data_IF_877795301146
#
_entry.id   IF_877795301146
#
_cell.length_a   1.000
_cell.length_b   1.000
_cell.length_c   1.000
_cell.angle_alpha   90.00
_cell.angle_beta   90.00
_cell.angle_gamma   90.00
#
_symmetry.space_group_name_H-M   'P 1'
#
loop_
_entity.id
_entity.type
_entity.pdbx_description
1 polymer ?
#
# COMPACT_ATOMS: atom_id res chain seq x y z
N UNK A 1 14.30 5.27 -4.90
CA UNK A 1 15.44 5.36 -3.80
C UNK A 1 14.79 5.27 -2.48
N UNK A 2 15.18 4.58 -1.45
CA UNK A 2 15.21 4.93 0.07
C UNK A 2 15.01 5.91 1.20
N UNK A 3 15.39 7.10 0.05
CA UNK A 3 15.06 7.96 0.73
C UNK A 3 14.30 9.57 0.09
N UNK A 4 13.42 9.06 -0.91
CA UNK A 4 12.34 9.48 -1.32
C UNK A 4 11.15 9.74 -0.92
N UNK A 5 11.03 8.92 0.40
CA UNK A 5 10.08 9.09 1.79
C UNK A 5 10.46 10.19 2.71
N UNK A 6 11.57 10.69 2.27
CA UNK A 6 12.12 12.32 3.24
C UNK A 6 11.78 13.06 2.64
N UNK A 7 11.94 13.08 1.24
CA UNK A 7 11.22 14.89 0.73
C UNK A 7 9.84 14.43 0.34
N UNK A 8 8.68 14.00 1.06
CA UNK A 8 7.57 14.01 1.27
C UNK A 8 6.53 14.87 2.13
N UNK A 9 5.12 15.28 1.85
CA UNK A 9 4.55 16.44 2.71
C UNK A 9 4.14 15.81 3.83
N UNK A 10 3.94 14.45 4.28
CA UNK A 10 3.70 13.82 5.28
C UNK A 10 4.37 14.55 6.43
N UNK A 11 3.32 14.31 7.38
CA UNK A 11 4.02 14.77 8.70
C UNK A 11 5.36 13.82 9.65
N UNK A 12 6.58 13.79 10.17
CA UNK A 12 6.97 12.23 10.55
C UNK A 12 6.95 13.03 12.34
N UNK A 13 5.75 12.00 13.00
CA UNK A 13 6.14 12.21 14.39
C UNK A 13 7.14 11.36 14.65
N UNK A 14 7.75 12.32 15.95
CA UNK A 14 8.82 11.57 16.44
C UNK A 14 8.76 11.59 18.32
N UNK A 15 8.85 10.21 18.90
CA UNK A 15 9.00 10.04 20.17
C UNK A 15 10.03 10.83 21.41
N UNK A 16 9.53 10.96 22.33
CA UNK A 16 10.34 12.17 23.35
C UNK A 16 11.55 11.64 23.83
N UNK A 17 11.67 10.42 23.63
CA UNK A 17 13.16 9.85 24.04
C UNK A 17 13.62 9.99 22.94
N UNK A 18 13.57 10.18 21.32
CA UNK A 18 14.37 10.13 20.61
C UNK A 18 14.62 11.29 20.26
N UNK A 19 13.19 12.27 20.60
CA UNK A 19 13.42 13.91 20.60
C UNK A 19 14.63 14.11 21.55
N UNK A 20 14.84 13.96 22.68
CA UNK A 20 15.70 14.04 23.70
C UNK A 20 16.59 13.16 23.23
N UNK A 21 17.50 13.05 22.60
CA UNK A 21 18.35 12.53 21.81
C UNK A 21 18.96 13.15 20.96
N UNK A 22 18.23 13.85 19.69
CA UNK A 22 18.83 14.91 19.05
C UNK A 22 19.22 15.90 20.26
N UNK A 23 18.80 16.86 21.22
CA UNK A 23 19.52 17.83 21.85
C UNK A 23 20.35 17.82 22.50
N UNK A 24 20.54 16.22 23.08
CA UNK A 24 22.08 15.87 23.74
C UNK A 24 23.07 15.55 22.84
N UNK A 25 22.78 15.72 21.07
CA UNK A 25 23.80 15.32 20.29
C UNK A 25 24.52 16.57 19.61
N UNK A 26 25.46 16.76 19.50
CA UNK A 26 26.25 17.79 18.77
C UNK A 26 26.51 17.74 17.00
N UNK A 27 25.63 18.79 16.32
CA UNK A 27 25.17 18.68 15.30
C UNK A 27 25.97 19.74 14.25
N UNK A 28 26.93 20.53 14.85
CA UNK A 28 28.11 21.32 14.37
C UNK A 28 28.56 21.08 13.23
N UNK A 29 28.72 19.64 13.17
CA UNK A 29 29.42 19.29 11.39
C UNK A 29 28.19 19.58 10.06
N UNK A 30 27.17 20.09 10.49
CA UNK A 30 25.84 20.14 9.57
C UNK A 30 25.54 21.34 9.44
N UNK A 31 25.76 22.59 8.52
CA UNK A 31 25.24 23.57 9.06
C UNK A 31 23.66 23.96 8.82
N UNK A 32 23.25 23.07 7.71
CA UNK A 32 21.59 22.68 7.94
C UNK A 32 21.20 23.10 9.07
N UNK A 33 21.38 22.39 9.51
CA UNK A 33 20.70 22.19 10.60
C UNK A 33 21.06 23.57 12.44
N UNK A 34 22.37 24.18 11.85
CA UNK A 34 22.52 25.37 13.07
C UNK A 34 21.67 26.71 13.10
N UNK A 35 21.34 26.81 14.27
CA UNK A 35 20.45 27.23 14.52
C UNK A 35 18.56 26.91 14.34
N UNK A 36 18.53 25.87 14.16
CA UNK A 36 16.96 25.12 13.89
C UNK A 36 16.40 24.54 15.01
N UNK A 37 15.51 24.92 15.18
CA UNK A 37 14.50 23.65 15.76
C UNK A 37 14.07 22.30 15.19
N UNK A 38 14.51 21.60 15.52
CA UNK A 38 14.84 20.12 15.45
C UNK A 38 13.39 19.20 14.93
N UNK A 39 12.26 19.74 16.14
CA UNK A 39 11.33 19.25 15.94
C UNK A 39 9.74 20.09 17.05
N UNK A 40 9.07 20.07 16.74
CA UNK A 40 7.95 20.70 17.08
C UNK A 40 6.84 19.96 17.99
N UNK A 41 6.05 20.64 19.42
CA UNK A 41 5.48 20.04 20.16
C UNK A 41 4.15 19.86 19.24
N UNK A 42 3.30 18.86 19.22
CA UNK A 42 2.18 18.24 18.28
C UNK A 42 0.88 19.08 19.22
N UNK A 43 0.31 20.20 18.83
CA UNK A 43 -0.98 20.35 19.13
C UNK A 43 -1.84 19.37 18.89
N UNK A 44 -2.40 19.10 17.76
CA UNK A 44 -3.16 17.97 17.35
C UNK A 44 -3.12 16.67 17.50
N UNK A 45 -1.55 16.14 18.32
CA UNK A 45 -1.41 14.69 17.85
C UNK A 45 -1.32 14.08 19.57
N UNK A 46 -1.78 15.29 20.26
CA UNK A 46 -1.79 14.71 21.71
C UNK A 46 -0.60 15.61 22.83
N UNK A 47 -1.34 15.23 23.90
CA UNK A 47 0.36 15.87 24.63
C UNK A 47 1.44 15.15 24.47
N UNK A 48 2.49 15.71 24.94
CA UNK A 48 3.44 14.82 24.55
C UNK A 48 4.30 14.08 22.85
N UNK A 49 3.37 14.27 21.99
CA UNK A 49 3.75 14.08 20.55
C UNK A 49 4.37 15.33 20.29
N UNK A 50 5.57 14.60 19.64
CA UNK A 50 6.59 15.96 18.84
C UNK A 50 6.93 15.44 17.55
N UNK A 51 6.65 16.70 16.64
CA UNK A 51 6.98 16.29 14.62
C UNK A 51 8.35 16.88 15.22
N UNK A 52 8.83 16.33 13.88
CA UNK A 52 10.15 16.34 13.39
C UNK A 52 10.34 17.60 11.78
N UNK A 53 10.71 18.59 12.22
CA UNK A 53 10.82 19.60 11.91
C UNK A 53 11.10 19.17 10.02
N UNK A 54 10.80 20.44 9.12
CA UNK A 54 11.09 20.21 7.84
C UNK A 54 12.21 21.08 7.43
N UNK A 55 12.97 21.06 5.91
CA UNK A 55 13.69 21.66 5.85
C UNK A 55 12.98 22.63 4.63
N UNK A 56 13.53 22.90 3.79
CA UNK A 56 12.78 23.93 2.70
C UNK A 56 11.64 22.69 1.85
N UNK A 57 10.82 23.50 1.69
CA UNK A 57 9.54 22.78 1.29
C UNK A 57 9.08 21.38 1.99
N UNK A 58 9.10 20.04 1.38
CA UNK A 58 8.81 19.13 2.11
C UNK A 58 10.07 18.22 2.55
N UNK A 59 10.92 18.77 1.91
CA UNK A 59 12.35 18.04 2.57
C UNK A 59 12.79 17.49 4.13
N UNK A 60 12.53 16.47 4.65
CA UNK A 60 13.27 16.44 6.03
C UNK A 60 14.56 17.32 6.71
N UNK A 61 14.42 18.07 7.66
CA UNK A 61 15.22 18.48 7.71
C UNK A 61 16.55 18.00 7.99
N UNK A 62 16.22 16.65 8.38
CA UNK A 62 18.00 15.89 8.30
C UNK A 62 17.80 14.67 7.58
N UNK A 63 17.80 15.28 6.11
CA UNK A 63 18.14 14.58 4.94
C UNK A 63 19.28 15.80 4.35
N UNK A 64 20.18 14.88 4.73
CA UNK A 64 21.66 15.62 4.00
C UNK A 64 21.52 15.40 2.26
N UNK A 65 22.62 16.02 2.53
CA UNK A 65 23.38 16.38 0.94
C UNK A 65 23.81 15.24 -0.14
N UNK A 66 24.11 14.27 0.40
CA UNK A 66 24.36 12.99 0.13
C UNK A 66 23.23 11.50 0.30
N UNK A 67 21.97 12.36 0.19
CA UNK A 67 20.79 11.72 0.38
C UNK A 67 20.51 10.69 1.56
N UNK A 68 21.21 10.84 2.36
CA UNK A 68 21.39 10.31 3.62
C UNK A 68 20.46 10.69 5.02
N UNK A 69 20.24 9.79 5.85
CA UNK A 69 19.63 10.55 7.55
C UNK A 69 20.60 11.03 7.98
N UNK A 70 20.75 12.42 8.77
CA UNK A 70 21.91 12.90 9.26
C UNK A 70 21.62 11.89 10.99
N UNK A 71 20.13 11.49 11.80
CA UNK A 71 19.98 11.07 12.54
C UNK A 71 20.77 9.38 12.20
N UNK A 72 20.75 9.08 11.32
CA UNK A 72 20.97 7.26 11.53
C UNK A 72 22.33 7.57 11.31
N UNK A 73 23.14 8.36 10.25
CA UNK A 73 24.82 8.31 9.96
C UNK A 73 25.33 8.72 11.56
N UNK A 74 24.89 9.79 12.36
CA UNK A 74 25.23 10.57 13.98
C UNK A 74 24.94 9.51 15.22
N UNK A 75 23.94 8.90 15.05
CA UNK A 75 23.03 8.23 16.08
C UNK A 75 22.44 6.74 15.99
N UNK A 76 22.51 6.37 14.66
CA UNK A 76 22.38 5.02 14.64
C UNK A 76 20.94 4.34 14.08
N UNK A 77 20.73 3.86 13.53
CA UNK A 77 19.22 3.18 12.61
C UNK A 77 18.45 3.36 13.73
N UNK A 78 18.49 3.13 15.06
CA UNK A 78 17.46 3.10 16.11
C UNK A 78 17.10 4.03 16.76
N UNK A 79 18.16 5.41 16.35
CA UNK A 79 17.71 6.73 16.43
C UNK A 79 16.64 7.18 15.96
N UNK A 80 16.46 7.00 14.67
CA UNK A 80 15.10 7.27 14.16
C UNK A 80 13.89 7.11 14.56
N UNK A 81 13.20 8.04 14.31
CA UNK A 81 11.77 7.68 14.99
C UNK A 81 11.54 6.38 14.14
N UNK A 82 10.11 5.90 15.10
CA UNK A 82 9.37 4.86 14.71
C UNK A 82 9.10 4.90 13.07
N UNK A 83 8.26 5.75 12.99
CA UNK A 83 7.60 6.34 11.98
C UNK A 83 8.79 6.07 10.33
N UNK A 84 9.84 6.77 10.85
CA UNK A 84 10.67 6.42 9.75
C UNK A 84 11.31 5.08 9.30
N UNK A 85 11.25 4.14 10.60
CA UNK A 85 11.69 2.59 10.49
C UNK A 85 10.88 1.95 10.07
N UNK A 86 9.58 1.91 10.35
CA UNK A 86 8.17 1.42 10.31
C UNK A 86 8.38 1.45 8.50
N UNK A 87 8.43 2.85 7.91
CA UNK A 87 8.42 2.74 6.25
C UNK A 87 9.35 1.45 5.55
N UNK A 88 9.10 1.30 4.56
CA UNK A 88 7.48 0.93 3.96
C UNK A 88 5.83 0.43 4.39
N UNK A 89 6.41 -0.35 5.85
CA UNK A 89 5.46 -1.44 6.39
C UNK A 89 3.92 -0.89 6.59
N UNK A 90 3.12 -1.36 6.85
CA UNK A 90 1.83 -0.65 7.44
C UNK A 90 0.80 -2.03 7.93
N UNK A 91 0.56 -1.51 8.67
CA UNK A 91 -0.57 -3.11 9.06
C UNK A 91 -1.60 -2.77 8.57
N UNK A 92 -2.12 -3.96 7.92
CA UNK A 92 -3.61 -4.07 6.89
C UNK A 92 -4.57 -4.99 7.80
N UNK A 93 -5.35 -4.43 8.17
CA UNK A 93 -6.31 -4.74 9.09
C UNK A 93 -7.21 -5.58 8.10
N UNK A 94 -7.64 -6.86 8.48
CA UNK A 94 -8.76 -7.62 7.88
C UNK A 94 -9.51 -8.06 8.46
N UNK A 95 -10.26 -9.18 8.56
CA UNK A 95 -11.87 -9.34 9.47
C UNK A 95 -11.38 -10.75 10.09
N UNK A 96 -10.38 -11.07 10.04
CA UNK A 96 -9.89 -12.16 10.29
C UNK A 96 -8.82 -12.30 10.76
N UNK A 97 -7.94 -11.95 10.01
CA UNK A 97 -6.20 -12.07 10.97
C UNK A 97 -5.66 -10.33 10.56
N UNK A 98 -4.79 -10.01 11.18
CA UNK A 98 -3.63 -8.62 10.94
C UNK A 98 -2.96 -8.89 10.10
N UNK A 99 -2.50 -8.13 9.25
CA UNK A 99 -1.61 -8.77 7.83
C UNK A 99 -0.80 -7.45 8.26
N UNK A 100 0.41 -7.29 6.76
CA UNK A 100 1.43 -6.28 7.21
C UNK A 100 1.43 -5.98 5.65
N UNK A 101 1.17 -4.77 4.89
CA UNK A 101 1.42 -4.59 3.79
C UNK A 101 2.86 -3.51 3.37
N UNK A 102 3.33 -3.21 2.40
CA UNK A 102 3.77 -2.18 2.02
C UNK A 102 3.40 -0.86 1.33
N UNK A 103 3.70 0.42 1.63
CA UNK A 103 3.38 1.32 1.09
C UNK A 103 3.79 1.41 -0.29
N UNK A 104 3.22 1.29 -1.19
CA UNK A 104 3.24 1.73 -3.14
C UNK A 104 3.71 3.03 -3.00
N UNK A 105 4.23 4.25 -2.26
CA UNK A 105 5.26 5.34 -2.37
C UNK A 105 6.71 5.09 -2.21
N UNK A 106 6.94 3.70 -1.39
CA UNK A 106 8.25 3.32 -1.84
C UNK A 106 8.57 3.20 -3.25
N UNK A 107 9.63 3.59 -4.06
CA UNK A 107 10.04 3.21 -5.05
C UNK A 107 10.41 1.55 -5.16
N UNK A 108 10.91 1.40 -4.04
CA UNK A 108 11.81 -0.17 -3.78
C UNK A 108 10.17 -0.93 -3.99
N UNK A 109 9.55 -0.55 -3.14
CA UNK A 109 8.45 -1.71 -3.33
C UNK A 109 7.58 -1.06 -4.27
N UNK A 110 7.44 -0.43 -5.39
CA UNK A 110 7.08 -0.06 -7.04
C UNK A 110 8.20 -1.33 -7.89
N UNK A 111 8.89 -1.23 -7.64
CA UNK A 111 10.34 -1.50 -8.34
C UNK A 111 10.32 -3.68 -7.76
N UNK A 112 9.55 -3.84 -6.96
CA UNK A 112 10.01 -4.80 -6.32
C UNK A 112 11.26 -6.02 -5.65
N UNK A 113 11.79 -4.90 -5.07
CA UNK A 113 13.09 -4.91 -4.26
C UNK A 113 13.09 -4.78 -2.89
N UNK A 114 14.07 -5.70 -2.77
CA UNK A 114 14.09 -6.22 -1.10
C UNK A 114 13.68 -7.61 -0.72
N UNK A 115 14.05 -7.97 0.33
CA UNK A 115 13.43 -8.89 0.93
C UNK A 115 12.34 -9.48 1.34
N UNK A 116 11.74 -10.66 0.84
CA UNK A 116 10.48 -11.16 1.10
C UNK A 116 10.33 -10.70 2.50
N UNK A 117 8.56 -10.75 2.35
CA UNK A 117 8.03 -10.32 4.52
C UNK A 117 8.65 -11.63 5.20
N UNK A 118 8.13 -12.86 4.55
CA UNK A 118 8.26 -13.81 5.09
C UNK A 118 10.13 -13.93 5.69
N UNK A 119 10.92 -13.80 5.06
CA UNK A 119 12.15 -13.63 5.00
C UNK A 119 12.72 -12.47 6.69
N UNK A 120 11.70 -11.77 6.71
CA UNK A 120 12.14 -10.52 7.56
C UNK A 120 10.82 -10.52 8.41
N UNK A 121 10.25 -11.31 8.81
CA UNK A 121 9.05 -12.10 9.64
C UNK A 121 8.66 -11.00 11.17
N UNK A 122 10.04 -11.10 11.80
CA UNK A 122 10.53 -10.80 13.55
C UNK A 122 10.88 -9.48 13.07
N UNK A 123 11.81 -8.92 12.18
CA UNK A 123 11.67 -7.31 12.05
C UNK A 123 10.40 -6.79 12.02
N UNK A 124 9.86 -6.85 11.21
CA UNK A 124 8.43 -6.58 10.19
C UNK A 124 7.52 -6.40 11.52
N UNK A 125 7.24 -7.46 12.38
CA UNK A 125 6.67 -7.64 13.46
C UNK A 125 6.71 -6.58 14.69
N UNK A 126 8.20 -6.37 15.10
CA UNK A 126 8.71 -5.23 15.43
C UNK A 126 8.06 -3.70 15.11
N UNK A 127 8.21 -3.54 14.34
CA UNK A 127 8.13 -2.41 13.16
C UNK A 127 6.60 -1.80 13.70
N UNK A 128 5.78 -2.88 13.14
CA UNK A 128 4.28 -2.74 12.91
C UNK A 128 3.45 -3.55 14.42
N UNK A 129 3.33 -2.55 15.18
CA UNK A 129 2.64 -3.12 15.80
C UNK A 129 1.34 -3.37 15.60
N UNK A 130 0.55 -5.21 15.83
CA UNK A 130 -0.53 -5.64 15.31
C UNK A 130 -1.36 -5.06 16.61
N UNK A 131 -1.95 -4.73 15.63
CA UNK A 131 -3.13 -4.36 17.42
C UNK A 131 -4.44 -5.22 16.74
N UNK A 132 -3.99 -5.61 17.84
CA UNK A 132 -4.96 -7.33 18.57
C UNK A 132 -6.21 -6.46 18.63
N UNK A 133 -6.54 -7.12 17.34
CA UNK A 133 -8.58 -6.83 16.92
C UNK A 133 -9.07 -7.42 17.12
N UNK A 134 -10.02 -8.01 17.61
CA UNK A 134 -10.95 -9.25 17.64
C UNK A 134 -10.92 -9.81 16.62
N UNK A 135 -11.16 -11.33 15.97
CA UNK A 135 -11.73 -11.48 14.79
C UNK A 135 -13.03 -11.50 14.28
N UNK A 136 -13.31 -11.29 13.41
CA UNK A 136 -15.20 -11.12 13.22
C UNK A 136 -15.14 -11.56 12.00
N UNK A 137 -14.97 -13.30 12.25
CA UNK A 137 -15.11 -14.04 11.09
C UNK A 137 -16.31 -13.75 10.70
N UNK A 138 -17.81 -13.46 10.96
CA UNK A 138 -19.20 -13.79 11.16
C UNK A 138 -19.21 -12.36 10.34
N UNK A 139 -18.62 -11.56 10.02
CA UNK A 139 -18.96 -9.98 9.52
C UNK A 139 -19.26 -10.40 7.97
N UNK A 140 -20.10 -9.26 7.22
CA UNK A 140 -20.67 -9.54 6.17
C UNK A 140 -19.97 -8.51 5.39
N UNK A 141 -19.14 -8.82 4.12
CA UNK A 141 -18.35 -7.51 3.13
C UNK A 141 -19.42 -8.27 1.31
N UNK A 142 -19.70 -6.63 1.51
CA UNK A 142 -20.52 -6.46 0.61
C UNK A 142 -19.79 -6.31 -1.16
N UNK A 143 -20.38 -7.50 -1.63
CA UNK A 143 -19.91 -7.28 -3.00
C UNK A 143 -20.53 -6.88 -3.91
N UNK A 144 -21.78 -6.25 -3.86
CA UNK A 144 -22.72 -5.19 -4.13
C UNK A 144 -23.43 -5.03 -3.30
N UNK A 145 -24.48 -4.45 -3.85
CA UNK A 145 -25.97 -3.41 -2.72
C UNK A 145 -27.06 -4.72 -2.43
N UNK A 146 -26.69 -5.88 -3.17
CA UNK A 146 -27.77 -7.57 -2.90
C UNK A 146 -27.05 -8.63 -2.68
N UNK A 147 -25.57 -8.64 -2.63
CA UNK A 147 -24.78 -9.67 -2.41
C UNK A 147 -23.85 -9.39 -1.17
N UNK A 148 -24.04 -10.50 -0.24
CA UNK A 148 -22.91 -10.52 0.79
C UNK A 148 -22.00 -11.46 0.84
N UNK A 149 -21.18 -11.14 1.00
CA UNK A 149 -19.76 -12.07 1.40
C UNK A 149 -19.19 -12.88 2.95
N UNK A 150 -18.41 -13.88 2.89
CA UNK A 150 -17.88 -13.83 3.93
C UNK A 150 -16.58 -13.24 4.19
N UNK A 151 -15.83 -13.01 4.73
CA UNK A 151 -14.41 -12.37 4.94
C UNK A 151 -13.47 -13.64 4.16
N UNK A 152 -13.91 -14.81 3.88
CA UNK A 152 -13.18 -15.92 3.66
C UNK A 152 -13.30 -15.96 2.01
N UNK A 153 -14.73 -15.82 1.54
CA UNK A 153 -15.17 -15.68 0.52
C UNK A 153 -14.30 -14.27 -0.17
N UNK A 154 -14.73 -13.35 0.58
CA UNK A 154 -14.00 -12.02 -0.02
C UNK A 154 -12.59 -12.28 -0.15
N UNK A 155 -11.65 -13.14 0.33
CA UNK A 155 -10.29 -13.13 0.53
C UNK A 155 -10.33 -14.34 -0.78
N UNK A 156 -10.78 -15.19 -0.80
CA UNK A 156 -10.81 -16.09 -1.63
C UNK A 156 -10.86 -15.44 -3.28
N UNK A 157 -11.82 -14.34 -3.10
CA UNK A 157 -12.12 -13.61 -4.74
C UNK A 157 -11.03 -12.96 -4.60
N UNK A 158 -10.33 -12.18 -3.77
CA UNK A 158 -9.40 -11.27 -4.05
C UNK A 158 -8.23 -11.67 -4.29
N UNK A 159 -7.83 -12.75 -3.89
CA UNK A 159 -6.34 -13.83 -4.40
C UNK A 159 -6.97 -13.93 -5.55
N UNK A 160 -7.96 -14.53 -6.15
CA UNK A 160 -8.17 -15.02 -7.28
C UNK A 160 -8.35 -13.94 -8.47
N UNK A 161 -8.69 -12.55 -7.95
CA UNK A 161 -8.66 -11.73 -8.91
C UNK A 161 -7.65 -11.12 -8.81
N UNK A 162 -6.21 -11.47 -7.90
CA UNK A 162 -5.23 -10.81 -8.09
C UNK A 162 -4.21 -11.37 -9.37
N UNK A 163 -4.53 -12.73 -9.22
CA UNK A 163 -3.76 -14.01 -10.21
C UNK A 163 -4.34 -14.02 -11.57
N UNK A 164 -5.54 -13.01 -11.54
CA UNK A 164 -5.79 -12.46 -13.30
C UNK A 164 -4.74 -11.25 -13.77
N UNK A 165 -4.33 -10.65 -12.93
CA UNK A 165 -3.47 -9.63 -13.45
C UNK A 165 -2.21 -9.89 -13.33
N UNK A 166 -1.47 -11.37 -12.62
CA UNK A 166 -0.35 -11.62 -12.67
C UNK A 166 0.67 -11.35 -13.72
N UNK A 167 1.79 -10.85 -13.78
CA UNK A 167 2.82 -10.06 -14.67
C UNK A 167 3.03 -11.26 -15.93
N UNK A 168 3.45 -12.43 -15.12
CA UNK A 168 3.69 -13.77 -15.79
C UNK A 168 2.40 -14.65 -16.89
N UNK A 169 1.74 -14.13 -16.46
CA UNK A 169 0.53 -14.62 -17.29
C UNK A 169 0.11 -14.25 -19.16
N UNK A 170 0.29 -15.02 -19.40
CA UNK A 170 -0.27 -14.66 -20.91
C UNK A 170 -1.63 -13.68 -21.30
N UNK A 171 -1.71 -13.12 -22.51
CA UNK A 171 -2.76 -12.31 -22.48
C UNK A 171 -2.79 -10.82 -21.78
N UNK A 172 -3.50 -9.56 -22.65
CA UNK A 172 -3.35 -8.79 -22.68
C UNK A 172 -4.57 -7.78 -21.51
N UNK A 173 -4.55 -6.55 -20.64
CA UNK A 173 -5.09 -5.97 -20.16
C UNK A 173 -6.28 -6.50 -19.57
N UNK A 174 -7.10 -6.15 -20.87
CA UNK A 174 -8.66 -5.83 -21.89
C UNK A 174 -9.18 -7.76 -21.50
N UNK A 175 -8.49 -8.49 -21.99
CA UNK A 175 -9.28 -9.77 -21.28
C UNK A 175 -9.05 -10.23 -20.10
N UNK A 176 -7.70 -9.94 -19.05
CA UNK A 176 -8.19 -9.75 -17.53
C UNK A 176 -9.22 -9.11 -17.07
N UNK A 177 -9.52 -8.08 -17.66
CA UNK A 177 -10.71 -7.06 -17.01
C UNK A 177 -11.80 -7.75 -17.17
N UNK A 178 -11.91 -8.51 -18.20
CA UNK A 178 -13.40 -8.87 -18.25
C UNK A 178 -13.52 -10.46 -18.04
N UNK A 179 -12.18 -11.05 -17.76
CA UNK A 179 -12.57 -11.85 -16.93
C UNK A 179 -12.84 -11.90 -15.51
N UNK A 180 -11.79 -10.78 -15.21
CA UNK A 180 -12.85 -10.27 -13.50
C UNK A 180 -13.91 -9.98 -13.19
N UNK A 181 -14.24 -9.54 -14.61
CA UNK A 181 -16.11 -9.15 -14.63
C UNK A 181 -16.76 -10.58 -14.60
N UNK A 182 -16.41 -11.20 -15.43
CA UNK A 182 -17.05 -12.69 -15.70
C UNK A 182 -16.83 -13.44 -14.09
N UNK A 183 -15.63 -13.45 -14.00
CA UNK A 183 -15.53 -13.92 -12.26
C UNK A 183 -16.95 -13.30 -10.97
N UNK A 184 -16.47 -12.00 -11.31
CA UNK A 184 -17.70 -10.83 -10.08
C UNK A 184 -18.98 -11.48 -10.12
N UNK A 185 -19.66 -11.92 -11.77
CA UNK A 185 -21.06 -12.38 -11.76
C UNK A 185 -21.18 -13.29 -11.64
N UNK A 186 -19.97 -14.58 -11.70
CA UNK A 186 -20.27 -15.86 -11.74
C UNK A 186 -20.39 -16.20 -10.17
N UNK A 187 -19.60 -15.31 -9.40
CA UNK A 187 -19.51 -15.60 -7.43
C UNK A 187 -20.78 -15.00 -7.23
N UNK A 188 -21.71 -13.75 -7.65
CA UNK A 188 -23.02 -12.82 -7.27
C UNK A 188 -23.99 -13.92 -8.16
N UNK A 189 -24.36 -14.13 -9.36
CA UNK A 189 -25.00 -15.03 -9.10
C UNK A 189 -25.15 -16.68 -8.75
N UNK A 190 -24.24 -17.43 -7.98
CA UNK A 190 -24.11 -18.42 -7.25
C UNK A 190 -24.40 -18.06 -6.19
N UNK A 191 -24.17 -16.96 -5.07
CA UNK A 191 -24.56 -16.48 -3.78
C UNK A 191 -26.07 -16.05 -3.80
N UNK A 192 -26.61 -15.60 -4.91
CA UNK A 192 -27.96 -15.67 -5.16
C UNK A 192 -29.05 -17.10 -5.41
N UNK A 193 -28.05 -17.90 -6.31
CA UNK A 193 -28.62 -19.33 -5.99
C UNK A 193 -28.79 -20.20 -4.93
N UNK A 194 -27.37 -20.04 -4.32
CA UNK A 194 -26.95 -21.41 -2.93
C UNK A 194 -26.89 -20.38 -2.28
N UNK A 195 -27.94 -19.96 -1.25
CA UNK A 195 -27.74 -18.97 0.26
C UNK A 195 -27.80 -19.79 1.02
N UNK A 196 -26.87 -20.49 1.39
CA UNK A 196 -26.32 -21.35 2.74
C UNK A 196 -25.35 -22.42 2.40
N UNK A 197 -24.62 -22.58 1.36
CA UNK A 197 -23.47 -23.47 1.15
C UNK A 197 -22.48 -22.40 0.93
N UNK A 198 -21.40 -22.14 2.22
CA UNK A 198 -20.33 -21.36 2.47
C UNK A 198 -19.18 -21.97 1.98
N UNK A 199 -18.80 -22.85 2.20
CA UNK A 199 -17.72 -23.39 1.77
C UNK A 199 -17.14 -23.89 0.36
N UNK A 200 -18.05 -24.26 -0.03
CA UNK A 200 -17.90 -24.38 -1.32
C UNK A 200 -17.59 -23.53 -2.47
N UNK A 201 -17.97 -22.73 -2.50
CA UNK A 201 -17.02 -21.35 -2.83
C UNK A 201 -16.11 -21.16 -2.84
N UNK A 202 -15.55 -21.36 -1.40
CA UNK A 202 -13.68 -20.66 -1.29
C UNK A 202 -13.16 -21.96 -1.91
N UNK A 203 -13.48 -23.19 -2.06
CA UNK A 203 -12.68 -24.23 -2.59
C UNK A 203 -12.77 -23.69 -4.06
N UNK A 204 -13.63 -23.40 -4.72
CA UNK A 204 -13.86 -23.01 -6.12
C UNK A 204 -12.96 -21.57 -6.46
N UNK A 205 -13.10 -20.70 -5.43
CA UNK A 205 -12.48 -19.67 -6.36
C UNK A 205 -10.90 -19.94 -5.95
N UNK A 206 -10.44 -20.74 -4.94
CA UNK A 206 -8.88 -21.31 -4.92
C UNK A 206 -8.57 -22.45 -5.56
N UNK A 207 -9.37 -23.25 -6.40
CA UNK A 207 -9.16 -24.19 -7.46
C UNK A 207 -8.61 -23.42 -8.84
N UNK A 208 -9.01 -22.20 -9.02
CA UNK A 208 -8.49 -21.45 -10.01
C UNK A 208 -9.39 -22.03 -11.54
N UNK A 209 -10.79 -22.68 -11.40
CA UNK A 209 -11.31 -23.25 -12.60
C UNK A 209 -12.27 -22.59 -12.77
N UNK A 210 -12.55 -22.30 -14.41
CA UNK A 210 -13.95 -22.01 -14.37
C UNK A 210 -15.21 -21.95 -13.44
N UNK A 211 -15.77 -20.97 -13.27
CA UNK A 211 -17.48 -20.82 -12.08
C UNK A 211 -18.44 -21.08 -13.14
N UNK A 212 -19.02 -21.99 -12.82
CA UNK A 212 -20.59 -22.37 -13.50
C UNK A 212 -21.10 -21.13 -13.68
N UNK A 213 -21.54 -20.73 -14.90
CA UNK A 213 -22.29 -19.86 -15.10
C UNK A 213 -21.45 -18.43 -15.46
N UNK A 214 -20.65 -18.37 -15.21
CA UNK A 214 -19.68 -17.24 -15.40
C UNK A 214 -19.80 -17.08 -16.66
N UNK A 215 -20.08 -15.34 -17.44
CA UNK A 215 -20.58 -15.24 -18.76
C UNK A 215 -19.43 -15.89 -19.36
N UNK A 216 -19.35 -15.94 -21.45
CA UNK A 216 -18.32 -16.11 -21.97
C UNK A 216 -18.00 -14.54 -22.15
N UNK A 217 -16.34 -14.52 -21.65
CA UNK A 217 -15.31 -13.77 -22.11
C UNK A 217 -15.48 -13.14 -23.08
N UNK A 218 -15.27 -14.05 -24.55
CA UNK A 218 -14.44 -13.75 -25.38
C UNK A 218 -15.59 -12.45 -26.67
N UNK A 219 -15.61 -10.97 -26.01
CA UNK A 219 -15.89 -10.26 -27.10
C UNK A 219 -15.77 -8.96 -26.73
N UNK A 220 -14.37 -8.64 -26.00
CA UNK A 220 -14.00 -7.38 -25.31
C UNK A 220 -12.77 -7.82 -26.52
N UNK A 221 -12.41 -6.66 -27.64
CA UNK A 221 -11.36 -6.69 -28.17
C UNK A 221 -10.66 -5.85 -27.86
N UNK A 222 -9.73 -5.97 -26.93
CA UNK A 222 -8.13 -5.47 -26.98
C UNK A 222 -8.26 -4.61 -28.23
N UNK A 223 -7.41 -3.04 -27.95
CA UNK A 223 -7.08 -2.41 -29.06
C UNK A 223 -5.46 -3.29 -29.27
N UNK A 224 -5.49 -3.53 -30.43
CA UNK A 224 -4.39 -4.37 -30.89
C UNK A 224 -2.69 -3.79 -30.26
N UNK A 225 -2.55 -2.08 -30.19
CA UNK A 225 -1.65 -1.54 -29.21
C UNK A 225 -2.26 -0.96 -28.05
N UNK A 226 -1.69 -0.30 -27.35
CA UNK A 226 -1.60 0.74 -25.83
C UNK A 226 -2.30 1.92 -26.32
N UNK A 227 -1.30 2.48 -27.77
CA UNK A 227 -1.52 3.44 -28.18
C UNK A 227 -2.95 3.94 -28.89
N UNK A 228 -3.87 2.76 -29.18
CA UNK A 228 -5.08 3.28 -30.08
C UNK A 228 -6.28 3.03 -28.81
N UNK A 229 -5.78 2.79 -27.86
CA UNK A 229 -6.86 2.86 -26.49
C UNK A 229 -6.97 4.39 -26.46
N UNK A 230 -8.58 4.97 -25.95
CA UNK A 230 -9.35 5.97 -26.22
C UNK A 230 -8.16 6.98 -24.74
N UNK A 231 -7.69 8.02 -24.63
CA UNK A 231 -7.44 8.76 -23.59
C UNK A 231 -7.94 8.68 -22.46
N UNK A 232 -9.15 8.50 -22.46
CA UNK A 232 -10.44 8.37 -21.39
C UNK A 232 -9.99 7.06 -20.21
N UNK A 233 -9.85 6.48 -21.63
CA UNK A 233 -9.67 5.01 -20.89
C UNK A 233 -8.16 4.65 -20.02
N UNK A 234 -7.09 5.30 -20.68
CA UNK A 234 -5.84 4.76 -20.22
C UNK A 234 -6.15 6.01 -18.98
N UNK A 235 -6.38 6.85 -18.93
CA UNK A 235 -7.01 7.68 -17.63
C UNK A 235 -7.28 6.61 -16.31
N UNK A 236 -8.95 6.27 -16.79
CA UNK A 236 -9.46 5.49 -16.06
C UNK A 236 -8.60 4.11 -15.28
N UNK A 237 -7.67 3.67 -16.52
CA UNK A 237 -7.42 2.31 -15.44
C UNK A 237 -5.75 2.96 -15.10
N UNK A 238 -4.89 4.23 -15.36
CA UNK A 238 -4.17 4.65 -14.85
C UNK A 238 -4.28 5.31 -13.35
N UNK A 239 -6.14 5.64 -13.13
CA UNK A 239 -6.38 6.15 -11.47
C UNK A 239 -7.25 4.54 -10.86
N UNK A 240 -6.94 3.91 -11.56
CA UNK A 240 -7.86 2.48 -10.92
C UNK A 240 -6.68 2.03 -10.26
N UNK A 241 -5.36 1.37 -11.35
CA UNK A 241 -3.76 0.80 -11.36
C UNK A 241 -3.37 1.62 -10.11
N UNK A 242 -3.19 2.86 -10.22
CA UNK A 242 -2.21 3.76 -9.64
C UNK A 242 -2.86 5.01 -9.05
N UNK A 243 -3.12 4.77 -8.06
CA UNK A 243 -3.28 6.24 -7.70
C UNK A 243 -2.25 6.94 -7.14
N UNK A 244 -1.24 6.75 -7.32
CA UNK A 244 -0.19 7.73 -7.12
C UNK A 244 1.56 7.93 -7.91
N UNK A 245 1.42 7.79 -8.94
CA UNK A 245 2.00 6.91 -10.31
C UNK A 245 2.29 8.15 -11.17
N UNK A 246 1.44 9.32 -12.07
CA UNK A 246 1.80 10.09 -12.56
C UNK A 246 2.74 11.20 -11.68
N UNK A 247 3.91 11.61 -12.23
CA UNK A 247 4.67 12.74 -11.77
C UNK A 247 4.07 13.98 -12.07
N UNK A 248 3.97 14.53 -11.08
CA UNK A 248 3.12 16.12 -11.48
C UNK A 248 3.63 16.85 -12.35
N UNK A 249 4.82 16.53 -12.59
CA UNK A 249 5.46 17.13 -14.01
C UNK A 249 4.81 16.78 -15.41
N UNK A 250 4.35 15.67 -15.62
CA UNK A 250 3.58 14.86 -16.61
C UNK A 250 2.32 14.94 -16.89
N UNK A 251 1.51 15.79 -15.84
CA UNK A 251 0.42 16.35 -15.80
C UNK A 251 0.22 17.53 -16.66
N UNK A 252 1.40 18.34 -16.78
CA UNK A 252 1.34 19.40 -17.43
C UNK A 252 1.48 19.29 -19.12
N UNK A 253 2.00 18.45 -19.23
CA UNK A 253 2.06 18.47 -20.69
C UNK A 253 0.90 17.06 -21.77
N UNK A 254 0.34 16.84 -20.98
CA UNK A 254 -0.94 16.09 -21.59
C UNK A 254 -2.40 16.90 -21.79
N UNK A 255 -2.01 18.42 -22.53
CA UNK A 255 -2.78 18.98 -23.17
C UNK A 255 -3.60 18.88 -24.75
#
# INVERSE_FOLDING_TARGET
>A
SCTFCCDQPWRTLIEADKAQALDGHDFSAYPQLAGRSFYHQSKDDGEGRYRLAKGEGTRCLFLDTDDLCIIHKELGAQAKPHMCRQFPFLAAYTWVDERVSANYGCPSVQASEGARFVDQAEEVAELVPRRQREPKPGTSVPLDSSCLLTPDQNDALLARAVSLFDIERDGDVWSRFAELLALLVGVRERRMANAGQDDELVDLLRSGDDLPGMPEVPQIAAYAQPGQSPMGVRLLFAATLYPDTIPADAVRKMG
#
